data_IF_256323143512
#
_entry.id   IF_256323143512
#
_cell.length_a   1.000
_cell.length_b   1.000
_cell.length_c   1.000
_cell.angle_alpha   90.00
_cell.angle_beta   90.00
_cell.angle_gamma   90.00
#
_symmetry.space_group_name_H-M   'P 1'
#
loop_
_entity.id
_entity.type
_entity.pdbx_description
1 polymer ?
#
# COMPACT_ATOMS: atom_id res chain seq x y z
N UNK A 1 4.85 -1.16 38.67
CA UNK A 1 4.41 -2.76 39.20
C UNK A 1 3.20 -2.45 39.06
N UNK A 2 2.66 -3.93 38.26
CA UNK A 2 1.55 -3.52 37.63
C UNK A 2 0.49 -4.85 37.38
N UNK A 3 -0.88 -4.80 37.96
CA UNK A 3 -1.64 -6.00 37.63
C UNK A 3 -2.15 -5.94 36.58
N UNK A 4 -2.54 -7.20 36.04
CA UNK A 4 -3.86 -7.66 34.84
C UNK A 4 -4.23 -8.92 35.47
N UNK A 5 -5.58 -8.59 34.62
CA UNK A 5 -6.83 -9.38 34.94
C UNK A 5 -6.74 -10.29 33.50
N UNK A 6 -6.79 -11.96 33.85
CA UNK A 6 -7.71 -12.44 32.35
C UNK A 6 -9.03 -12.60 32.41
N UNK A 7 -9.50 -12.41 32.01
CA UNK A 7 -11.14 -12.75 31.42
C UNK A 7 -11.36 -13.90 29.68
N UNK A 8 -11.29 -14.97 30.34
CA UNK A 8 -12.26 -15.98 29.18
C UNK A 8 -13.30 -15.84 28.90
N UNK A 9 -14.05 -15.04 28.30
CA UNK A 9 -15.38 -14.68 27.66
C UNK A 9 -16.15 -16.06 27.02
N UNK A 10 -15.18 -16.31 26.24
CA UNK A 10 -16.18 -17.70 25.41
C UNK A 10 -15.09 -18.58 24.60
N UNK A 11 -15.60 -19.76 24.40
CA UNK A 11 -14.20 -20.53 23.29
C UNK A 11 -13.24 -19.86 22.66
N UNK A 12 -13.95 -18.81 22.28
CA UNK A 12 -13.39 -18.15 21.13
C UNK A 12 -13.09 -17.16 20.91
N UNK A 13 -12.83 -16.64 22.50
CA UNK A 13 -12.60 -14.68 22.82
C UNK A 13 -12.16 -14.66 24.12
N UNK A 14 -11.07 -13.95 24.48
CA UNK A 14 -10.37 -13.33 25.83
C UNK A 14 -10.01 -12.06 25.85
N UNK A 15 -9.96 -12.11 26.91
CA UNK A 15 -9.44 -10.15 27.05
C UNK A 15 -8.56 -10.04 28.36
N UNK A 16 -7.39 -9.59 27.63
CA UNK A 16 -6.34 -9.12 29.08
C UNK A 16 -6.36 -8.00 29.35
N UNK A 17 -6.67 -7.44 30.24
CA UNK A 17 -6.74 -6.26 31.06
C UNK A 17 -5.78 -5.87 32.27
N UNK A 18 -5.35 -4.44 32.26
CA UNK A 18 -4.23 -4.15 33.17
C UNK A 18 -3.92 -2.77 33.35
N UNK A 19 -2.89 -2.57 34.55
CA UNK A 19 -2.27 -1.30 34.98
C UNK A 19 -0.98 -1.43 35.33
N UNK A 20 -0.25 -0.66 34.71
CA UNK A 20 1.22 -0.59 35.22
C UNK A 20 1.02 0.99 35.97
N UNK A 21 2.07 1.23 36.93
CA UNK A 21 2.50 2.16 37.81
C UNK A 21 3.98 2.73 37.78
N UNK A 22 3.85 3.81 36.91
CA UNK A 22 4.99 4.10 36.84
C UNK A 22 5.30 5.43 37.51
N UNK A 23 6.38 5.10 38.67
CA UNK A 23 7.02 5.71 39.97
C UNK A 23 6.99 7.64 39.64
N UNK A 24 7.67 7.26 38.19
CA UNK A 24 7.78 8.98 37.84
C UNK A 24 7.08 9.97 37.20
N UNK A 25 5.88 9.00 35.83
CA UNK A 25 5.47 8.97 34.95
C UNK A 25 3.95 8.78 35.46
N UNK A 26 3.37 8.09 35.46
CA UNK A 26 1.84 8.13 36.25
C UNK A 26 1.22 6.40 35.95
N UNK A 27 0.34 6.16 35.88
CA UNK A 27 -0.70 5.15 35.10
C UNK A 27 -0.72 4.70 33.80
N UNK A 28 -0.22 3.44 33.43
CA UNK A 28 -0.06 3.14 32.17
C UNK A 28 -0.94 1.79 31.87
N UNK A 29 -2.47 1.97 31.29
CA UNK A 29 -3.87 0.97 31.33
C UNK A 29 -2.92 0.45 29.98
N UNK A 30 -3.26 -1.12 30.34
CA UNK A 30 -3.31 -1.86 28.71
C UNK A 30 -4.32 -2.89 28.99
N UNK A 31 -4.29 -3.60 27.48
CA UNK A 31 -5.06 -4.74 26.89
C UNK A 31 -4.73 -5.00 25.64
N UNK A 32 -5.27 -6.52 25.91
CA UNK A 32 -5.26 -7.53 24.78
C UNK A 32 -6.20 -8.29 24.52
N UNK A 33 -7.13 -7.81 23.34
CA UNK A 33 -8.42 -8.73 22.89
C UNK A 33 -8.12 -9.81 22.05
N UNK A 34 -8.37 -10.69 21.99
CA UNK A 34 -8.35 -11.59 20.78
C UNK A 34 -9.84 -12.43 20.63
N UNK A 35 -9.75 -12.85 19.40
CA UNK A 35 -10.89 -13.33 18.59
C UNK A 35 -10.76 -14.55 17.66
N UNK A 36 -11.16 -15.58 17.62
CA UNK A 36 -10.99 -16.70 16.73
C UNK A 36 -12.14 -17.28 16.48
N UNK A 37 -13.17 -16.85 15.52
CA UNK A 37 -14.83 -16.90 15.27
C UNK A 37 -14.61 -18.13 14.21
N UNK A 38 -13.01 -18.72 13.24
CA UNK A 38 -13.64 -19.47 12.63
C UNK A 38 -11.60 -19.97 12.32
N UNK A 39 -11.38 -21.09 11.15
CA UNK A 39 -9.85 -21.40 11.66
C UNK A 39 -9.28 -20.68 10.49
N UNK A 40 -10.31 -19.75 9.56
CA UNK A 40 -9.74 -18.52 8.78
C UNK A 40 -10.09 -17.55 8.78
N UNK A 41 -10.41 -16.66 10.37
CA UNK A 41 -10.77 -15.63 10.68
C UNK A 41 -10.62 -15.04 11.91
N UNK A 42 -9.92 -14.16 12.18
CA UNK A 42 -9.16 -13.78 13.63
C UNK A 42 -9.45 -11.94 13.78
N UNK A 43 -9.31 -11.77 14.86
CA UNK A 43 -8.88 -10.27 15.42
C UNK A 43 -8.68 -9.99 16.78
N UNK A 44 -7.49 -9.18 16.60
CA UNK A 44 -6.29 -9.35 17.74
C UNK A 44 -5.97 -7.41 18.19
N UNK A 45 -6.44 -6.62 19.02
CA UNK A 45 -6.54 -5.80 19.48
C UNK A 45 -5.68 -5.43 20.64
N UNK A 46 -4.37 -4.58 20.41
CA UNK A 46 -3.81 -4.16 21.44
C UNK A 46 -4.16 -3.16 21.71
N UNK A 47 -4.05 -2.49 23.33
CA UNK A 47 -4.37 -1.53 23.59
C UNK A 47 -3.42 -0.87 24.59
N UNK A 48 -2.57 0.19 24.78
CA UNK A 48 -1.51 0.82 25.50
C UNK A 48 -1.47 2.28 25.72
N UNK A 49 -1.63 3.00 26.87
CA UNK A 49 -1.43 3.99 26.96
C UNK A 49 -0.95 4.77 28.41
N UNK A 50 -0.59 5.83 28.29
CA UNK A 50 0.39 6.08 29.60
C UNK A 50 -0.49 7.89 29.80
N UNK A 51 -0.87 7.80 31.14
CA UNK A 51 -1.33 8.73 31.58
C UNK A 51 -0.36 9.86 32.14
N UNK A 52 0.66 10.39 31.72
CA UNK A 52 2.42 11.08 31.89
C UNK A 52 1.65 12.57 32.67
N UNK A 53 1.84 12.50 33.95
CA UNK A 53 1.93 13.68 34.79
C UNK A 53 2.51 15.17 34.39
N UNK A 54 3.87 14.25 33.26
CA UNK A 54 4.94 14.86 33.27
C UNK A 54 6.27 15.05 34.37
N UNK A 55 7.38 15.02 33.96
CA UNK A 55 8.79 15.59 34.78
C UNK A 55 8.84 17.01 34.20
N UNK A 56 9.17 17.95 35.01
CA UNK A 56 9.61 19.41 34.99
C UNK A 56 8.47 20.14 34.36
N UNK A 57 7.14 19.57 34.20
CA UNK A 57 6.53 20.05 32.95
C UNK A 57 6.60 19.61 31.80
N UNK A 58 7.11 18.33 31.29
CA UNK A 58 7.18 17.90 30.23
C UNK A 58 6.67 16.47 29.58
N UNK A 59 5.24 16.12 29.51
CA UNK A 59 4.82 14.82 29.57
C UNK A 59 5.18 14.11 28.06
N UNK A 60 5.63 13.34 27.96
CA UNK A 60 5.95 11.92 27.13
C UNK A 60 4.92 10.95 26.87
N UNK A 61 3.63 11.25 27.43
CA UNK A 61 2.27 10.12 27.71
C UNK A 61 1.72 9.98 26.06
N UNK A 62 0.92 9.04 26.09
CA UNK A 62 -0.05 9.03 24.91
C UNK A 62 -0.34 7.66 24.59
N UNK A 63 -0.71 7.33 23.32
CA UNK A 63 -1.61 6.33 23.09
C UNK A 63 -1.49 5.65 21.78
N UNK A 64 -1.14 3.88 22.16
CA UNK A 64 -0.94 3.18 20.90
C UNK A 64 -2.11 2.34 20.99
N UNK A 65 -2.52 1.93 19.27
CA UNK A 65 -3.64 0.98 19.33
C UNK A 65 -3.28 -0.12 17.92
N UNK A 66 -3.59 -1.08 18.29
CA UNK A 66 -3.50 -2.24 17.09
C UNK A 66 -4.29 -3.05 16.45
N UNK A 67 -4.67 -3.29 15.68
CA UNK A 67 -5.94 -4.05 15.15
C UNK A 67 -5.04 -4.77 13.84
N UNK A 68 -4.96 -6.37 14.60
CA UNK A 68 -5.10 -6.92 13.42
C UNK A 68 -6.10 -8.27 13.13
N UNK A 69 -6.87 -8.12 12.24
CA UNK A 69 -7.95 -8.61 11.91
C UNK A 69 -7.67 -9.43 10.46
N UNK A 70 -8.23 -10.49 9.98
CA UNK A 70 -8.64 -11.26 8.79
C UNK A 70 -10.08 -11.82 9.15
N UNK A 71 -10.32 -12.24 7.70
CA UNK A 71 -11.74 -13.40 7.44
C UNK A 71 -12.17 -13.05 6.24
N UNK A 72 -12.94 -14.26 6.09
CA UNK A 72 -13.73 -14.44 4.83
C UNK A 72 -14.96 -14.55 4.74
N UNK A 73 -15.77 -14.00 4.34
CA UNK A 73 -17.28 -13.41 4.05
C UNK A 73 -17.86 -14.54 3.09
N UNK A 74 -19.25 -14.45 2.99
CA UNK A 74 -19.76 -15.13 1.65
C UNK A 74 -19.27 -14.52 0.31
N UNK A 75 -19.30 -15.52 -0.59
CA UNK A 75 -18.65 -15.16 -2.22
C UNK A 75 -16.90 -15.15 -2.29
N UNK A 76 -16.33 -15.67 -1.43
CA UNK A 76 -14.98 -15.57 -1.41
C UNK A 76 -14.10 -14.20 -1.24
N UNK A 77 -15.01 -13.50 -0.77
CA UNK A 77 -14.64 -11.73 -0.26
C UNK A 77 -13.75 -12.11 0.78
N UNK A 78 -12.36 -11.63 0.90
CA UNK A 78 -11.45 -11.58 1.78
C UNK A 78 -11.08 -10.16 2.23
N UNK A 79 -11.56 -9.91 3.63
CA UNK A 79 -11.40 -9.05 4.34
C UNK A 79 -10.62 -8.76 5.30
N UNK A 80 -9.39 -7.56 5.39
CA UNK A 80 -7.93 -7.71 6.12
C UNK A 80 -7.97 -6.27 6.94
N UNK A 81 -7.74 -6.03 8.48
CA UNK A 81 -7.55 -4.91 8.74
C UNK A 81 -5.85 -4.79 9.10
N UNK A 82 -5.12 -3.74 9.67
CA UNK A 82 -4.10 -3.81 10.19
C UNK A 82 -3.74 -2.94 10.19
N UNK A 83 -4.93 -2.20 11.94
CA UNK A 83 -4.54 -0.37 11.80
C UNK A 83 -3.83 -0.32 13.04
N UNK A 84 -2.96 0.26 12.90
CA UNK A 84 -1.51 0.88 13.67
C UNK A 84 -1.85 2.50 14.21
N UNK A 85 -2.73 3.13 15.16
CA UNK A 85 -2.75 4.31 15.59
C UNK A 85 -2.00 4.76 16.72
N UNK A 86 -1.20 5.67 16.74
CA UNK A 86 -0.28 6.23 17.72
C UNK A 86 -0.30 7.69 17.77
N UNK A 87 -0.71 8.11 19.01
CA UNK A 87 -1.26 9.48 19.26
C UNK A 87 0.52 10.45 19.02
N UNK A 88 1.48 9.64 19.43
CA UNK A 88 3.15 10.88 19.67
C UNK A 88 3.80 9.74 19.49
N UNK A 89 4.76 10.55 18.91
CA UNK A 89 6.06 9.87 19.11
C UNK A 89 6.86 9.33 19.80
N UNK A 90 7.19 10.64 20.64
CA UNK A 90 7.45 10.71 21.96
C UNK A 90 7.08 9.52 22.86
N UNK A 91 6.15 9.14 22.89
CA UNK A 91 5.87 8.10 23.76
C UNK A 91 5.97 7.09 23.27
N UNK A 92 6.08 6.45 22.36
CA UNK A 92 6.59 5.45 21.57
C UNK A 92 7.93 5.06 22.02
N UNK A 93 8.92 6.09 21.63
CA UNK A 93 10.17 6.13 21.88
C UNK A 93 10.46 6.04 23.39
N UNK A 94 9.46 6.52 24.20
CA UNK A 94 9.46 6.52 25.62
C UNK A 94 9.14 5.23 26.78
N UNK A 95 8.02 4.64 26.13
CA UNK A 95 7.22 3.63 26.24
C UNK A 95 7.61 2.22 26.02
N UNK A 96 8.01 2.30 24.82
CA UNK A 96 7.92 1.16 23.97
C UNK A 96 9.02 0.12 24.36
N UNK A 97 8.35 -1.11 25.09
CA UNK A 97 9.36 -2.30 25.53
C UNK A 97 10.90 -2.69 24.40
N UNK A 98 10.04 -2.73 23.13
CA UNK A 98 10.87 -3.25 22.12
C UNK A 98 11.71 -2.22 21.01
N UNK A 99 12.91 -2.30 21.23
CA UNK A 99 14.09 -0.89 20.99
C UNK A 99 13.48 -0.75 19.34
N UNK A 100 13.42 -1.62 18.45
CA UNK A 100 13.13 -1.36 16.80
C UNK A 100 11.38 -1.12 16.95
N UNK A 101 11.07 -1.38 18.08
CA UNK A 101 9.19 -0.77 18.09
C UNK A 101 9.58 0.67 17.79
N UNK A 102 10.40 1.23 19.15
CA UNK A 102 10.84 2.78 19.69
C UNK A 102 11.43 3.64 18.59
N UNK A 103 12.26 2.61 17.57
CA UNK A 103 12.68 3.83 17.10
C UNK A 103 12.35 4.26 15.65
N UNK A 104 10.52 3.20 15.33
CA UNK A 104 10.05 3.21 14.29
C UNK A 104 9.34 4.57 14.47
N UNK A 105 9.70 5.37 13.44
CA UNK A 105 8.84 6.65 13.18
C UNK A 105 7.45 6.52 12.61
N UNK A 106 7.38 5.51 11.73
CA UNK A 106 6.59 4.87 10.77
C UNK A 106 5.15 4.52 11.63
N UNK A 107 3.93 4.52 11.17
CA UNK A 107 2.70 4.05 11.32
C UNK A 107 2.05 3.86 10.14
N UNK A 108 1.23 2.63 10.16
CA UNK A 108 0.56 2.06 8.84
C UNK A 108 -0.74 2.18 9.32
N UNK A 109 -1.96 2.09 8.80
CA UNK A 109 -3.27 1.75 9.05
C UNK A 109 -3.83 0.99 7.24
N UNK A 110 -3.73 0.19 7.65
CA UNK A 110 -4.81 -0.46 6.11
C UNK A 110 -5.99 -1.56 6.54
N UNK A 111 -6.38 -1.28 5.92
CA UNK A 111 -7.90 -2.10 5.40
C UNK A 111 -8.03 -2.05 4.34
N UNK A 112 -8.71 -3.63 3.51
CA UNK A 112 -8.81 -3.85 2.59
C UNK A 112 -9.77 -4.89 2.60
N UNK A 113 -11.10 -4.79 1.33
CA UNK A 113 -12.09 -6.08 1.03
C UNK A 113 -11.36 -6.59 -0.19
N UNK A 114 -10.85 -7.43 -0.72
CA UNK A 114 -10.60 -8.34 -1.75
C UNK A 114 -11.52 -9.67 -2.49
N UNK A 115 -11.88 -9.34 -3.96
CA UNK A 115 -12.52 -10.30 -4.63
C UNK A 115 -12.06 -10.90 -5.99
N UNK A 116 -12.12 -11.85 -6.34
CA UNK A 116 -11.53 -12.32 -7.43
C UNK A 116 -12.53 -13.18 -8.17
N UNK A 117 -13.16 -12.68 -9.07
CA UNK A 117 -14.28 -13.64 -9.92
C UNK A 117 -13.45 -13.66 -11.29
N UNK A 118 -13.36 -14.99 -11.61
CA UNK A 118 -12.74 -15.25 -13.31
C UNK A 118 -11.36 -14.42 -13.44
N UNK A 119 -11.57 -13.47 -14.31
CA UNK A 119 -10.24 -13.11 -14.68
C UNK A 119 -10.94 -11.81 -14.38
N UNK A 120 -11.31 -11.22 -13.71
CA UNK A 120 -11.98 -10.07 -12.42
C UNK A 120 -11.25 -9.95 -11.53
N UNK A 121 -10.56 -9.08 -10.90
CA UNK A 121 -10.30 -8.20 -9.49
C UNK A 121 -10.04 -7.38 -8.67
N UNK A 122 -10.91 -7.34 -8.22
CA UNK A 122 -11.67 -6.05 -7.28
C UNK A 122 -11.32 -5.78 -5.92
N UNK A 123 -10.76 -5.05 -5.63
CA UNK A 123 -10.37 -4.64 -4.76
C UNK A 123 -11.23 -3.11 -3.98
N UNK A 124 -11.24 -3.00 -2.53
CA UNK A 124 -11.66 -1.99 -1.78
C UNK A 124 -11.10 -1.61 -0.90
N UNK A 125 -10.47 -0.39 -0.21
CA UNK A 125 -9.15 0.11 0.32
C UNK A 125 -9.73 1.15 1.20
N UNK A 126 -8.55 1.27 2.31
CA UNK A 126 -8.57 2.43 3.28
C UNK A 126 -6.80 2.42 3.60
N UNK A 127 -6.13 3.09 3.16
CA UNK A 127 -5.18 3.36 4.19
C UNK A 127 -4.95 4.90 4.83
N UNK A 128 -3.77 4.89 5.75
CA UNK A 128 -3.61 5.78 5.92
C UNK A 128 -1.79 5.61 6.93
N UNK A 129 -0.99 6.37 6.09
CA UNK A 129 0.36 6.44 6.37
C UNK A 129 0.99 7.67 7.25
N UNK A 130 1.44 7.51 8.12
CA UNK A 130 2.12 8.77 9.01
C UNK A 130 3.81 8.07 9.26
N UNK A 131 4.47 9.25 8.80
CA UNK A 131 5.74 9.32 9.01
C UNK A 131 6.19 10.35 9.93
N UNK A 132 6.47 10.02 11.38
CA UNK A 132 6.51 11.47 12.26
C UNK A 132 8.45 11.51 12.08
N UNK A 133 8.45 12.90 11.97
CA UNK A 133 10.28 13.83 10.88
C UNK A 133 10.66 13.83 12.46
N UNK A 134 9.94 14.05 13.58
CA UNK A 134 10.39 14.28 14.90
C UNK A 134 9.94 14.24 16.10
N UNK A 135 10.18 14.02 16.98
CA UNK A 135 9.34 13.97 18.71
C UNK A 135 8.66 15.08 18.87
N UNK A 136 9.00 16.29 18.17
CA UNK A 136 8.09 17.56 17.84
C UNK A 136 6.63 17.42 17.59
N UNK A 137 5.97 18.35 18.23
CA UNK A 137 4.28 18.19 18.24
C UNK A 137 4.13 18.40 16.31
N UNK A 138 3.15 17.97 15.67
CA UNK A 138 2.44 18.15 14.44
C UNK A 138 4.01 18.59 13.66
N UNK A 139 4.88 17.66 13.76
CA UNK A 139 6.28 17.11 12.72
C UNK A 139 5.80 15.81 12.44
N UNK A 140 4.84 16.04 11.53
CA UNK A 140 4.58 14.81 10.65
C UNK A 140 3.83 14.55 9.45
N UNK A 141 4.68 13.68 8.76
CA UNK A 141 3.91 13.57 6.96
C UNK A 141 3.20 12.48 7.15
N UNK A 142 1.64 13.02 6.97
CA UNK A 142 0.62 12.21 6.70
C UNK A 142 -0.13 11.96 5.06
N UNK A 143 0.11 10.83 4.69
CA UNK A 143 -1.09 10.30 3.60
C UNK A 143 -1.95 9.44 3.92
N UNK A 144 -2.90 9.83 3.03
CA UNK A 144 -4.31 9.01 3.02
C UNK A 144 -4.76 8.71 1.75
N UNK A 145 -5.48 7.34 1.70
CA UNK A 145 -6.19 6.51 0.63
C UNK A 145 -7.90 6.52 1.42
N UNK A 146 -8.69 7.11 1.26
CA UNK A 146 -9.97 6.84 1.47
C UNK A 146 -10.98 7.61 1.01
N UNK A 147 -11.87 7.07 0.37
CA UNK A 147 -11.82 5.70 0.29
C UNK A 147 -11.54 5.37 -1.36
N UNK A 148 -10.83 4.02 -1.43
CA UNK A 148 -10.31 3.64 -2.56
C UNK A 148 -10.83 2.58 -3.13
N UNK A 149 -11.24 2.45 -4.95
CA UNK A 149 -11.20 1.29 -4.93
C UNK A 149 -10.60 0.73 -6.20
N UNK A 150 -10.84 -0.09 -6.74
CA UNK A 150 -9.46 -0.85 -7.96
C UNK A 150 -10.32 -2.25 -8.38
N UNK A 151 -9.90 -2.16 -9.75
CA UNK A 151 -10.47 -3.21 -10.70
C UNK A 151 -9.41 -3.82 -11.41
N UNK A 152 -9.25 -4.58 -12.29
CA UNK A 152 -7.95 -5.09 -13.01
C UNK A 152 -8.03 -6.37 -13.48
N UNK A 153 -8.19 -6.52 -15.09
CA UNK A 153 -8.44 -7.86 -15.46
C UNK A 153 -7.35 -8.45 -16.52
N UNK A 154 -7.53 -9.81 -16.33
CA UNK A 154 -6.38 -10.35 -16.91
C UNK A 154 -6.55 -10.27 -18.56
N UNK A 155 -5.07 -10.50 -18.94
CA UNK A 155 -5.29 -10.38 -20.65
C UNK A 155 -5.86 -11.21 -21.20
N UNK A 156 -7.22 -11.34 -21.79
CA UNK A 156 -7.66 -12.11 -22.40
C UNK A 156 -8.44 -11.84 -23.75
N UNK A 157 -8.84 -12.70 -24.61
CA UNK A 157 -9.04 -12.71 -26.15
C UNK A 157 -10.68 -12.07 -25.81
N UNK A 158 -10.40 -10.98 -26.66
CA UNK A 158 -11.72 -9.83 -26.91
C UNK A 158 -12.54 -11.06 -28.39
N UNK A 159 -13.67 -11.09 -27.27
CA UNK A 159 -14.50 -11.46 -28.38
C UNK A 159 -13.86 -12.54 -29.28
N UNK A 160 -14.41 -13.11 -30.82
CA UNK A 160 -13.85 -13.57 -31.54
C UNK A 160 -12.51 -12.85 -32.75
N UNK A 161 -12.11 -12.12 -31.73
CA UNK A 161 -10.82 -11.43 -32.78
C UNK A 161 -9.59 -12.00 -32.11
N UNK A 162 -8.21 -12.13 -32.99
CA UNK A 162 -6.78 -12.43 -32.42
C UNK A 162 -6.10 -11.30 -31.49
N UNK A 163 -6.93 -10.01 -31.15
CA UNK A 163 -6.68 -9.21 -29.98
C UNK A 163 -6.90 -10.31 -28.68
N UNK A 164 -5.95 -9.37 -27.83
CA UNK A 164 -6.49 -9.39 -26.43
C UNK A 164 -6.39 -8.19 -25.35
N UNK A 165 -6.99 -7.83 -24.77
CA UNK A 165 -7.41 -6.82 -23.63
C UNK A 165 -7.04 -7.26 -22.42
N UNK A 166 -6.95 -6.47 -21.71
CA UNK A 166 -6.85 -6.09 -20.33
C UNK A 166 -7.23 -4.55 -20.02
N UNK A 167 -7.52 -4.50 -18.64
CA UNK A 167 -7.70 -2.72 -18.47
C UNK A 167 -6.87 -3.24 -16.18
N UNK A 168 -6.78 -1.87 -16.40
CA UNK A 168 -6.55 -1.41 -15.07
C UNK A 168 -7.59 0.15 -14.21
N UNK A 169 -7.67 0.05 -13.41
CA UNK A 169 -9.00 0.81 -12.50
C UNK A 169 -8.53 1.46 -11.40
N UNK A 170 -8.81 2.66 -11.28
CA UNK A 170 -8.24 2.84 -9.81
C UNK A 170 -8.97 4.30 -9.38
N UNK A 171 -10.39 4.31 -8.66
CA UNK A 171 -10.51 5.43 -8.04
C UNK A 171 -10.70 5.65 -6.91
N UNK A 172 -9.89 6.77 -6.35
CA UNK A 172 -9.74 6.70 -5.03
C UNK A 172 -9.95 8.50 -4.40
N UNK A 173 -10.50 8.73 -3.18
CA UNK A 173 -10.04 9.85 -2.19
C UNK A 173 -8.45 9.94 -1.19
N UNK A 174 -8.06 11.11 -1.60
CA UNK A 174 -6.65 11.39 -1.37
C UNK A 174 -6.51 12.71 -0.70
N UNK A 175 -5.40 12.45 0.38
CA UNK A 175 -4.97 13.47 1.25
C UNK A 175 -3.99 13.52 1.79
N UNK A 176 -3.36 14.55 1.89
CA UNK A 176 -1.65 14.75 2.39
C UNK A 176 -1.32 15.47 2.97
N UNK A 177 -0.83 16.20 4.38
CA UNK A 177 -0.21 16.73 4.91
C UNK A 177 0.83 16.45 5.90
N UNK A 178 1.52 17.55 5.43
CA UNK A 178 2.97 17.60 6.65
C UNK A 178 3.10 19.09 6.70
N UNK A 179 4.23 19.02 7.30
CA UNK A 179 4.37 20.41 7.87
C UNK A 179 4.93 21.78 6.48
N UNK A 180 3.74 22.83 6.89
CA UNK A 180 3.93 23.65 5.67
C UNK A 180 3.04 23.61 4.92
N UNK A 181 3.04 22.04 4.24
CA UNK A 181 2.14 21.75 2.55
C UNK A 181 0.89 20.83 3.32
N UNK A 182 -0.50 21.17 3.09
CA UNK A 182 -1.79 20.93 2.76
C UNK A 182 -2.66 20.69 2.26
N UNK A 183 -3.03 19.35 1.24
CA UNK A 183 -3.68 19.24 0.32
C UNK A 183 -5.39 19.36 0.47
N UNK A 184 -6.47 19.55 -0.35
CA UNK A 184 -8.00 19.36 0.24
C UNK A 184 -7.80 17.96 1.12
N UNK A 185 -8.80 18.19 2.15
CA UNK A 185 -9.58 16.68 3.05
C UNK A 185 -9.54 15.81 2.02
N UNK A 186 -10.27 15.95 0.69
CA UNK A 186 -10.12 15.19 -0.48
C UNK A 186 -10.06 14.89 -1.60
N UNK A 187 -9.20 14.64 -2.20
CA UNK A 187 -8.75 14.60 -3.39
C UNK A 187 -8.79 13.57 -4.18
N UNK A 188 -9.56 13.86 -5.22
CA UNK A 188 -10.27 13.05 -5.96
C UNK A 188 -9.20 12.68 -7.22
N UNK A 189 -8.71 10.75 -6.65
CA UNK A 189 -8.45 10.52 -8.65
C UNK A 189 -8.80 9.81 -9.26
N UNK A 190 -8.61 9.47 -10.39
CA UNK A 190 -9.72 8.52 -11.06
C UNK A 190 -8.55 8.17 -12.14
N UNK A 191 -7.97 6.78 -12.38
CA UNK A 191 -7.12 6.32 -13.22
C UNK A 191 -7.50 5.52 -13.94
N UNK A 192 -7.13 5.12 -15.57
CA UNK A 192 -7.84 4.24 -16.26
C UNK A 192 -6.78 3.97 -17.23
N UNK A 193 -6.30 2.24 -17.18
CA UNK A 193 -5.30 2.10 -18.44
C UNK A 193 -5.87 0.92 -18.84
N UNK A 194 -6.41 0.63 -19.99
CA UNK A 194 -6.85 -0.15 -20.88
C UNK A 194 -5.74 -0.76 -21.74
N UNK A 195 -5.18 -1.90 -22.20
CA UNK A 195 -4.38 -2.39 -22.96
C UNK A 195 -4.66 -3.55 -24.11
N UNK A 196 -4.62 -3.17 -25.18
CA UNK A 196 -4.89 -4.45 -26.26
C UNK A 196 -3.77 -4.57 -26.91
N UNK A 197 -3.33 -5.90 -26.97
CA UNK A 197 -2.32 -6.86 -27.15
C UNK A 197 -2.66 -7.55 -28.87
N UNK A 198 -1.72 -8.20 -29.42
CA UNK A 198 -1.96 -9.07 -30.61
C UNK A 198 -0.89 -10.02 -30.39
N UNK A 199 -1.43 -11.26 -29.83
CA UNK A 199 -0.03 -12.23 -29.71
C UNK A 199 0.27 -13.43 -30.77
N UNK A 200 1.24 -13.49 -31.42
CA UNK A 200 1.28 -13.69 -32.78
C UNK A 200 2.69 -14.71 -32.53
N UNK A 201 2.38 -16.06 -32.90
CA UNK A 201 3.28 -17.44 -32.58
C UNK A 201 3.78 -17.73 -34.00
N UNK A 202 4.27 -18.00 -34.57
CA UNK A 202 5.42 -18.90 -35.81
C UNK A 202 6.14 -19.05 -36.15
N UNK A 203 6.40 -20.56 -36.35
CA UNK A 203 7.42 -21.52 -36.43
C UNK A 203 8.63 -21.18 -35.13
N UNK A 204 7.90 -21.24 -34.36
CA UNK A 204 8.82 -21.06 -32.48
C UNK A 204 8.93 -19.17 -32.12
N UNK A 205 8.54 -19.05 -32.85
CA UNK A 205 8.74 -17.15 -32.63
C UNK A 205 7.79 -17.29 -32.13
N UNK A 206 7.18 -16.25 -31.09
CA UNK A 206 6.79 -15.33 -30.54
C UNK A 206 6.56 -13.74 -30.39
N UNK A 207 5.80 -12.94 -31.17
CA UNK A 207 6.00 -11.80 -31.13
C UNK A 207 4.78 -11.26 -30.67
N UNK A 208 4.67 -9.96 -29.64
CA UNK A 208 3.69 -9.63 -28.49
C UNK A 208 3.60 -8.31 -28.69
N UNK A 209 2.89 -7.31 -29.55
CA UNK A 209 2.83 -5.62 -29.74
C UNK A 209 1.71 -5.60 -28.28
N UNK A 210 1.87 -4.49 -27.63
CA UNK A 210 1.20 -4.02 -26.79
C UNK A 210 1.03 -2.88 -26.97
N UNK A 211 -0.50 -2.05 -26.95
CA UNK A 211 -0.37 -0.86 -26.99
C UNK A 211 -1.71 -0.19 -25.68
N UNK A 212 -0.88 0.56 -24.67
CA UNK A 212 -1.76 0.82 -23.45
C UNK A 212 -1.97 2.29 -23.14
N UNK A 213 -3.17 2.84 -22.89
CA UNK A 213 -3.42 4.04 -23.02
C UNK A 213 -4.16 4.06 -21.15
N UNK A 214 -3.07 4.95 -20.87
CA UNK A 214 -3.71 5.46 -19.40
C UNK A 214 -3.86 7.11 -19.42
N UNK A 215 -5.23 7.30 -18.85
CA UNK A 215 -5.90 8.37 -18.45
C UNK A 215 -6.01 8.68 -16.87
N UNK A 216 -5.08 9.84 -16.24
CA UNK A 216 -5.57 10.07 -14.79
C UNK A 216 -5.72 11.00 -14.20
N UNK A 217 -6.98 11.60 -14.15
CA UNK A 217 -7.64 12.59 -13.42
C UNK A 217 -7.01 13.11 -12.02
N UNK A 218 -7.06 14.42 -11.71
CA UNK A 218 -6.85 14.67 -10.52
C UNK A 218 -7.76 15.70 -9.69
N UNK A 219 -8.79 15.72 -8.82
CA UNK A 219 -9.25 17.10 -8.68
C UNK A 219 -8.90 18.50 -8.32
N UNK A 220 -7.34 18.09 -7.58
CA UNK A 220 -6.09 18.87 -7.40
C UNK A 220 -5.43 18.36 -7.72
N UNK A 221 -4.20 19.98 -8.34
CA UNK A 221 -3.33 19.86 -8.92
C UNK A 221 -2.00 21.27 -8.09
N UNK A 222 -0.84 20.50 -8.31
CA UNK A 222 0.71 21.26 -7.46
C UNK A 222 0.54 22.56 -8.46
N UNK A 223 0.85 23.52 -7.77
CA UNK A 223 1.49 24.49 -8.33
C UNK A 223 3.10 24.44 -7.40
N UNK A 224 4.13 24.67 -8.63
CA UNK A 224 5.43 24.21 -8.10
C UNK A 224 6.22 25.60 -7.83
N UNK A 225 6.44 25.59 -6.43
CA UNK A 225 7.25 26.51 -6.22
C UNK A 225 8.40 27.18 -7.01
N UNK A 226 8.64 28.11 -6.86
CA UNK A 226 9.69 28.75 -7.46
C UNK A 226 11.08 29.28 -6.69
N UNK A 227 10.80 28.47 -5.59
CA UNK A 227 12.07 28.51 -4.55
C UNK A 227 13.06 27.37 -4.67
N UNK A 228 14.30 27.71 -3.91
CA UNK A 228 15.47 26.93 -4.02
C UNK A 228 15.69 25.90 -2.07
N UNK A 229 14.91 26.16 -1.98
CA UNK A 229 14.72 25.92 -0.39
C UNK A 229 14.01 23.91 -0.65
N UNK A 230 15.02 23.21 -0.12
CA UNK A 230 14.49 21.81 0.02
C UNK A 230 13.26 21.86 0.32
N UNK A 231 12.96 22.34 1.50
CA UNK A 231 11.47 22.33 2.26
C UNK A 231 10.42 23.03 1.65
N UNK A 232 10.16 23.73 0.47
CA UNK A 232 8.84 24.56 -0.24
C UNK A 232 8.64 23.35 -1.58
N UNK A 233 8.06 22.61 -1.35
CA UNK A 233 6.73 21.59 -2.19
C UNK A 233 5.99 22.22 -3.17
N UNK A 234 5.41 24.12 -2.55
CA UNK A 234 4.49 24.82 -3.67
C UNK A 234 3.58 24.80 -3.08
N UNK A 235 2.63 25.06 -3.95
CA UNK A 235 1.18 25.24 -3.38
C UNK A 235 -0.26 24.19 -3.91
N UNK A 236 -1.00 23.67 -3.32
CA UNK A 236 -1.86 22.84 -4.12
C UNK A 236 -3.34 23.69 -4.65
N UNK A 237 -3.70 23.51 -5.64
CA UNK A 237 -4.67 24.32 -6.18
C UNK A 237 -5.74 23.79 -6.92
N UNK A 238 -6.93 23.63 -5.90
CA UNK A 238 -8.07 22.93 -5.95
C UNK A 238 -8.54 23.55 -7.37
N UNK A 239 -7.84 22.70 -8.41
CA UNK A 239 -7.63 22.96 -10.29
C UNK A 239 -7.93 22.06 -10.64
N UNK A 240 -9.10 20.96 -11.87
CA UNK A 240 -8.58 19.40 -12.41
C UNK A 240 -7.57 19.50 -13.15
N UNK A 241 -6.50 18.51 -13.02
CA UNK A 241 -5.11 18.60 -14.06
C UNK A 241 -5.91 16.45 -14.06
N UNK A 242 -5.55 16.97 -15.72
CA UNK A 242 -5.30 15.01 -16.31
C UNK A 242 -3.63 15.06 -16.93
N UNK A 243 -3.37 13.95 -16.28
CA UNK A 243 -2.30 13.08 -17.16
C UNK A 243 -2.64 11.66 -17.74
N UNK A 244 -1.93 12.34 -19.06
CA UNK A 244 -1.96 11.03 -20.46
C UNK A 244 -0.77 10.80 -20.48
N UNK A 245 -0.90 9.53 -20.57
CA UNK A 245 0.22 8.03 -21.36
C UNK A 245 0.17 7.75 -22.48
N UNK A 246 0.52 7.43 -23.45
CA UNK A 246 0.96 6.48 -24.77
C UNK A 246 1.89 5.18 -23.73
N UNK A 247 1.66 4.20 -24.20
CA UNK A 247 2.48 3.25 -23.83
C UNK A 247 2.57 2.26 -25.09
N UNK A 248 3.52 2.37 -25.62
CA UNK A 248 3.62 0.89 -27.10
C UNK A 248 4.94 0.16 -26.72
N UNK A 249 4.50 -1.33 -26.17
CA UNK A 249 6.18 -2.23 -26.56
C UNK A 249 5.40 -3.55 -27.58
N UNK A 250 6.52 -4.55 -27.41
CA UNK A 250 6.66 -5.39 -28.69
C UNK A 250 7.86 -6.18 -27.85
N UNK A 251 7.34 -7.49 -27.68
CA UNK A 251 7.85 -8.42 -26.72
C UNK A 251 8.30 -9.29 -28.41
N UNK A 252 9.61 -10.02 -28.22
CA UNK A 252 9.87 -10.87 -29.12
C UNK A 252 10.76 -12.28 -28.54
N UNK A 253 10.50 -13.19 -28.56
CA UNK A 253 10.85 -14.15 -28.31
C UNK A 253 11.25 -15.45 -29.21
N UNK A 254 12.12 -15.01 -29.79
CA UNK A 254 12.73 -16.49 -30.72
C UNK A 254 12.75 -17.63 -30.11
N UNK A 255 13.23 -18.72 -30.94
CA UNK A 255 13.11 -20.41 -30.61
C UNK A 255 13.90 -20.42 -29.54
N UNK A 256 13.92 -21.05 -28.75
CA UNK A 256 14.57 -21.72 -27.48
C UNK A 256 16.07 -22.38 -28.08
N UNK A 257 17.39 -22.06 -28.39
CA UNK A 257 18.40 -22.79 -28.79
C UNK A 257 18.95 -24.14 -28.06
N UNK A 258 18.81 -25.84 -28.16
CA UNK A 258 19.48 -26.14 -26.73
C UNK A 258 20.38 -27.10 -27.54
N UNK A 259 20.80 -27.72 -26.72
CA UNK A 259 22.00 -28.69 -26.85
C UNK A 259 22.36 -29.52 -26.30
N UNK A 260 21.86 -30.76 -26.42
CA UNK A 260 22.31 -31.84 -25.70
C UNK A 260 23.94 -32.46 -25.64
N UNK A 261 24.72 -32.08 -24.45
CA UNK A 261 26.11 -32.95 -25.02
C UNK A 261 26.50 -34.16 -24.89
N UNK A 262 27.18 -35.05 -25.65
CA UNK A 262 27.03 -36.30 -25.16
C UNK A 262 28.34 -36.56 -24.42
N UNK A 263 28.77 -35.81 -23.75
CA UNK A 263 29.84 -35.80 -22.76
C UNK A 263 28.57 -36.22 -21.70
N UNK A 264 29.43 -37.46 -20.39
CA UNK A 264 28.53 -37.65 -19.16
C UNK A 264 29.34 -36.85 -18.29
N UNK A 265 28.04 -36.34 -17.27
CA UNK A 265 28.97 -35.81 -16.36
C UNK A 265 28.29 -36.39 -15.03
N UNK A 266 28.59 -37.00 -14.39
CA UNK A 266 28.51 -37.87 -13.38
C UNK A 266 27.44 -38.87 -13.56
N UNK A 267 27.95 -39.56 -15.23
CA UNK A 267 27.08 -40.81 -15.80
C UNK A 267 25.45 -40.24 -16.06
N UNK A 268 25.69 -38.83 -16.33
CA UNK A 268 24.47 -38.39 -16.74
C UNK A 268 24.88 -37.10 -18.13
N UNK A 269 23.98 -37.38 -19.54
CA UNK A 269 23.92 -36.41 -20.35
C UNK A 269 23.48 -35.09 -19.94
N UNK A 270 23.90 -34.09 -20.16
CA UNK A 270 23.78 -32.30 -19.96
C UNK A 270 23.12 -31.77 -21.23
N UNK A 271 21.91 -31.20 -21.26
CA UNK A 271 21.21 -30.13 -21.74
C UNK A 271 21.59 -28.87 -21.04
N UNK A 272 22.01 -28.06 -22.46
CA UNK A 272 21.80 -26.86 -22.21
C UNK A 272 20.64 -26.06 -23.21
N UNK A 273 20.38 -24.94 -22.74
CA UNK A 273 19.05 -24.04 -23.14
C UNK A 273 19.17 -22.51 -22.99
N UNK A 274 19.14 -21.94 -24.59
CA UNK A 274 19.03 -20.86 -24.19
C UNK A 274 17.48 -20.13 -25.09
N UNK A 275 17.53 -19.28 -23.98
CA UNK A 275 16.07 -19.20 -24.04
C UNK A 275 15.92 -17.08 -24.36
N UNK A 276 16.11 -16.57 -25.52
CA UNK A 276 16.19 -15.17 -25.62
C UNK A 276 14.98 -14.27 -25.45
N UNK A 277 15.08 -13.33 -25.08
CA UNK A 277 13.75 -12.55 -25.13
C UNK A 277 14.58 -10.99 -25.63
N UNK A 278 13.85 -10.06 -26.08
CA UNK A 278 13.94 -8.57 -26.45
C UNK A 278 12.49 -8.05 -26.39
N UNK A 279 12.50 -7.02 -25.55
CA UNK A 279 11.59 -6.20 -24.88
C UNK A 279 11.74 -4.97 -25.61
N UNK A 280 11.24 -4.18 -26.34
CA UNK A 280 11.24 -2.63 -26.51
C UNK A 280 9.61 -2.02 -26.26
N UNK A 281 10.14 -0.86 -25.37
CA UNK A 281 8.55 0.08 -24.70
C UNK A 281 8.82 1.77 -25.51
N UNK A 282 8.03 2.20 -25.86
CA UNK A 282 8.15 3.50 -26.31
C UNK A 282 7.13 4.18 -25.15
N UNK A 283 7.43 5.13 -24.34
CA UNK A 283 6.22 5.97 -23.79
C UNK A 283 6.44 7.34 -23.84
N UNK A 284 4.96 7.94 -24.25
CA UNK A 284 4.93 9.41 -24.46
C UNK A 284 3.54 10.06 -23.29
N UNK A 285 3.34 11.57 -24.02
CA UNK A 285 2.36 12.43 -23.20
C UNK A 285 2.53 12.88 -21.85
N UNK A 286 3.33 12.12 -21.20
CA UNK A 286 3.61 12.58 -19.93
C UNK A 286 4.46 14.39 -19.52
N UNK A 287 3.50 15.50 -20.06
CA UNK A 287 4.00 17.12 -20.10
C UNK A 287 3.72 17.48 -18.93
N UNK A 288 3.02 17.16 -18.15
CA UNK A 288 2.40 18.00 -16.37
C UNK A 288 2.87 17.36 -15.43
N UNK A 289 4.31 16.93 -15.58
CA UNK A 289 4.90 15.99 -14.59
C UNK A 289 5.05 17.04 -13.29
N UNK A 290 5.36 17.70 -13.27
CA UNK A 290 5.53 19.01 -12.23
C UNK A 290 4.49 19.45 -11.44
N UNK A 291 3.22 19.09 -12.18
CA UNK A 291 2.19 19.89 -11.58
C UNK A 291 1.01 18.70 -11.01
N UNK A 292 1.50 17.42 -10.80
CA UNK A 292 1.13 16.49 -10.21
C UNK A 292 1.31 16.25 -8.70
N UNK A 293 0.28 16.16 -8.05
CA UNK A 293 0.41 15.98 -6.94
C UNK A 293 1.24 14.39 -6.57
N UNK A 294 2.10 14.22 -5.11
CA UNK A 294 2.37 12.92 -5.03
C UNK A 294 1.77 12.05 -3.95
N UNK A 295 1.57 11.18 -3.62
CA UNK A 295 0.72 10.42 -2.59
C UNK A 295 1.10 8.85 -3.06
N UNK A 296 1.76 8.27 -4.09
CA UNK A 296 1.83 7.15 -4.31
C UNK A 296 3.00 7.10 -5.76
N UNK A 297 3.19 5.68 -5.77
CA UNK A 297 3.93 5.52 -7.37
C UNK A 297 3.25 5.60 -8.63
N UNK A 298 1.37 5.53 -8.56
CA UNK A 298 0.70 5.90 -9.56
C UNK A 298 1.01 7.22 -10.16
N UNK A 299 1.69 8.03 -9.66
CA UNK A 299 1.86 10.04 -9.69
C UNK A 299 2.82 10.11 -10.72
N UNK A 300 3.75 8.73 -10.23
CA UNK A 300 5.20 9.00 -11.16
C UNK A 300 5.04 8.55 -12.55
#
# INVERSE_FOLDING_TARGET
>A
MGESVFWAMRRDMDLLAGAEYFSRRGWAPDGEFRMRPSENSFADLTFFSVLDRGVNGVSQGGTEIRLNSEGTFRSDTRAVANIDYLSRYVFRLAFSDVFAQAVNSEVRSNAFLSNTTGSLFLNASTSRYQNFQSAQIGDVITILHAPGVEAASVDQQLWRTPFHGAFDFDAEGLSRSEPQFRTAPLVGRFDFSPALSLPLRFQGWSVRPELSLRDTIYTQQLVPSGGIALTDVGNPLSRTINRRSLEASVEVRPPALDRVFDGEYFGRRWKHVIEPRINYTYLTGVENFSHILRFDDRDI
#
